data_IF_893202498812
#
_entry.id   IF_893202498812
#
_cell.length_a   1.000
_cell.length_b   1.000
_cell.length_c   1.000
_cell.angle_alpha   90.00
_cell.angle_beta   90.00
_cell.angle_gamma   90.00
#
_symmetry.space_group_name_H-M   'P 1'
#
loop_
_entity.id
_entity.type
_entity.pdbx_description
1 polymer ?
#
# COMPACT_ATOMS: atom_id res chain seq x y z
N UNK A 1 -12.12 -15.45 16.16
CA UNK A 1 -11.35 -15.31 15.11
C UNK A 1 -12.19 -14.88 14.05
N UNK A 2 -13.28 -15.57 13.41
CA UNK A 2 -14.25 -14.54 11.87
C UNK A 2 -14.22 -12.99 12.40
N UNK A 3 -14.48 -12.48 13.55
CA UNK A 3 -14.56 -10.85 13.73
C UNK A 3 -13.07 -10.30 13.54
N UNK A 4 -11.83 -10.94 14.27
CA UNK A 4 -10.89 -10.09 13.71
C UNK A 4 -9.99 -10.62 12.37
N UNK A 5 -10.24 -11.29 11.58
CA UNK A 5 -10.60 -11.43 10.28
C UNK A 5 -11.00 -10.47 9.16
N UNK A 6 -12.35 -10.41 9.49
CA UNK A 6 -13.55 -8.74 9.26
C UNK A 6 -12.67 -8.05 9.04
N UNK A 7 -12.05 -7.24 10.16
CA UNK A 7 -11.44 -6.15 10.63
C UNK A 7 -10.49 -5.70 9.96
N UNK A 8 -9.27 -6.61 10.21
CA UNK A 8 -7.98 -6.66 9.20
C UNK A 8 -8.67 -6.75 8.04
N UNK A 9 -9.20 -7.23 6.95
CA UNK A 9 -9.72 -7.28 5.53
C UNK A 9 -10.41 -5.72 5.28
N UNK A 10 -11.44 -5.17 5.91
CA UNK A 10 -11.57 -3.98 6.07
C UNK A 10 -10.29 -2.68 6.36
N UNK A 11 -9.49 -3.06 7.23
CA UNK A 11 -8.33 -2.21 7.27
C UNK A 11 -7.52 -2.15 5.86
N UNK A 12 -7.22 -2.98 5.32
CA UNK A 12 -6.62 -3.01 4.21
C UNK A 12 -7.17 -2.66 3.02
N UNK A 13 -8.51 -3.29 2.75
CA UNK A 13 -9.42 -2.35 2.15
C UNK A 13 -9.85 -0.26 2.17
N UNK A 14 -9.76 -0.41 3.41
CA UNK A 14 -10.20 1.29 3.77
C UNK A 14 -9.01 2.55 3.10
N UNK A 15 -7.67 1.62 4.09
CA UNK A 15 -6.46 2.51 4.18
C UNK A 15 -6.47 2.92 2.87
N UNK A 16 -6.01 2.16 1.59
CA UNK A 16 -5.77 2.52 0.40
C UNK A 16 -7.03 4.02 -0.30
N UNK A 17 -8.26 3.55 -0.23
CA UNK A 17 -9.58 4.52 -0.32
C UNK A 17 -9.07 5.72 0.32
N UNK A 18 -8.41 6.20 1.73
CA UNK A 18 -8.24 7.47 2.70
C UNK A 18 -7.36 8.11 1.79
N UNK A 19 -5.86 7.12 1.60
CA UNK A 19 -4.82 7.33 0.92
C UNK A 19 -5.12 8.34 -0.61
N UNK A 20 -5.71 7.51 -1.37
CA UNK A 20 -6.20 8.14 -2.51
C UNK A 20 -7.32 9.43 -2.57
N UNK A 21 -7.89 9.47 -1.32
CA UNK A 21 -8.92 11.00 -1.24
C UNK A 21 -7.64 11.96 -0.44
N UNK A 22 -6.78 11.78 0.53
CA UNK A 22 -5.58 12.31 0.43
C UNK A 22 -4.39 13.05 -0.43
N UNK A 23 -4.72 12.41 -1.46
CA UNK A 23 -3.78 12.45 -2.74
C UNK A 23 -4.53 13.52 -3.62
N UNK A 24 -6.06 13.39 -3.24
CA UNK A 24 -6.97 14.11 -4.45
C UNK A 24 -7.39 15.82 -3.59
N UNK A 25 -7.27 15.99 -2.23
CA UNK A 25 -7.50 16.91 -1.24
C UNK A 25 -5.91 17.68 -1.83
N UNK A 26 -4.77 17.14 -1.88
CA UNK A 26 -3.82 18.12 -1.66
C UNK A 26 -3.71 18.19 -3.27
N UNK A 27 -3.84 17.57 -3.98
CA UNK A 27 -3.67 18.26 -5.42
C UNK A 27 -4.78 19.17 -5.47
N UNK A 28 -5.71 19.12 -5.42
CA UNK A 28 -6.91 20.57 -4.99
C UNK A 28 -6.54 21.52 -4.71
N UNK A 29 -5.94 21.53 -3.05
CA UNK A 29 -5.41 22.81 -2.69
C UNK A 29 -4.04 22.92 -3.30
N UNK A 30 -3.40 22.63 -4.26
CA UNK A 30 -2.36 22.73 -4.88
C UNK A 30 -2.65 23.05 -6.38
N UNK A 31 -3.77 23.52 -6.98
CA UNK A 31 -4.57 24.16 -8.13
C UNK A 31 -4.49 23.04 -9.07
N UNK A 32 -4.03 21.86 -8.90
CA UNK A 32 -3.90 20.59 -9.80
C UNK A 32 -4.70 19.79 -10.25
N UNK A 33 -4.90 19.06 -11.32
CA UNK A 33 -6.20 17.47 -11.22
C UNK A 33 -4.97 16.83 -10.69
N UNK A 34 -5.77 16.13 -9.43
CA UNK A 34 -5.11 14.85 -9.12
C UNK A 34 -5.59 13.98 -9.68
N UNK A 35 -4.59 12.72 -9.52
CA UNK A 35 -5.06 11.24 -9.14
C UNK A 35 -6.35 10.96 -9.01
N UNK A 36 -7.03 9.71 -9.73
CA UNK A 36 -8.53 9.55 -9.17
C UNK A 36 -8.38 8.71 -8.09
N UNK A 37 -9.40 8.62 -7.22
CA UNK A 37 -9.36 8.01 -5.74
C UNK A 37 -9.08 6.71 -5.91
N UNK A 38 -9.49 5.73 -7.19
CA UNK A 38 -9.41 4.34 -6.97
C UNK A 38 -7.50 4.27 -7.50
N UNK A 39 -6.80 4.91 -8.03
CA UNK A 39 -5.46 5.02 -8.13
C UNK A 39 -4.77 4.35 -7.85
N UNK A 40 -5.22 4.30 -5.99
CA UNK A 40 -4.20 3.34 -4.88
C UNK A 40 -4.29 1.49 -5.28
N UNK A 41 -5.21 1.23 -5.57
CA UNK A 41 -5.76 0.07 -5.95
C UNK A 41 -5.38 -0.25 -6.91
N UNK A 42 -5.24 0.20 -8.47
CA UNK A 42 -4.63 0.01 -9.54
C UNK A 42 -3.12 0.32 -9.69
N UNK A 43 -2.29 0.87 -8.61
CA UNK A 43 -1.13 0.69 -8.00
C UNK A 43 -0.41 -0.59 -7.63
N UNK A 44 -1.56 -0.71 -6.59
CA UNK A 44 -1.10 -2.15 -5.99
C UNK A 44 -1.60 -3.24 -6.87
N UNK A 45 -2.44 -3.41 -7.89
CA UNK A 45 -2.89 -4.27 -8.86
C UNK A 45 -1.24 -4.33 -9.69
N UNK A 46 -0.97 -3.11 -10.29
CA UNK A 46 0.18 -3.03 -11.01
C UNK A 46 1.79 -3.28 -10.90
N UNK A 47 1.84 -3.51 -8.61
CA UNK A 47 2.71 -3.54 -8.15
C UNK A 47 3.08 -5.32 -8.20
N UNK A 48 1.78 -6.14 -7.88
CA UNK A 48 1.66 -7.28 -7.91
C UNK A 48 2.22 -8.31 -9.01
N UNK A 49 1.67 -7.50 -10.31
CA UNK A 49 2.36 -7.80 -11.54
C UNK A 49 3.68 -7.44 -12.04
N UNK A 50 4.32 -6.72 -11.04
CA UNK A 50 5.68 -6.56 -11.73
C UNK A 50 6.57 -7.71 -11.13
N UNK A 51 8.17 -8.18 -11.74
CA UNK A 51 9.05 -8.90 -11.03
C UNK A 51 10.17 -8.13 -10.18
N UNK A 52 10.07 -8.02 -9.29
CA UNK A 52 11.06 -7.55 -8.01
C UNK A 52 12.32 -7.79 -8.52
N UNK A 53 13.08 -6.68 -9.10
CA UNK A 53 14.44 -6.28 -9.28
C UNK A 53 15.48 -6.44 -8.41
N UNK A 54 16.19 -7.48 -8.29
CA UNK A 54 17.08 -7.20 -7.16
C UNK A 54 18.72 -7.23 -7.41
N UNK A 55 18.97 -6.18 -6.87
CA UNK A 55 20.53 -5.74 -7.10
C UNK A 55 21.05 -6.97 -7.01
N UNK A 56 22.43 -7.02 -7.40
CA UNK A 56 23.77 -7.98 -7.30
C UNK A 56 24.08 -7.83 -5.64
N UNK A 57 24.30 -6.64 -5.38
CA UNK A 57 25.01 -6.38 -4.06
C UNK A 57 23.73 -6.33 -2.62
N UNK A 58 22.37 -6.96 -3.08
CA UNK A 58 21.55 -6.49 -2.36
C UNK A 58 22.07 -8.08 -1.50
N UNK A 59 21.64 -7.92 -0.06
CA UNK A 59 21.83 -8.39 0.92
C UNK A 59 20.32 -9.11 1.30
N UNK A 60 20.03 -10.16 2.04
CA UNK A 60 19.14 -11.13 2.40
C UNK A 60 18.06 -9.92 3.03
N UNK A 61 18.12 -8.94 3.69
CA UNK A 61 17.90 -8.16 4.42
C UNK A 61 17.12 -7.18 3.27
N UNK A 62 16.89 -7.08 2.15
CA UNK A 62 16.07 -6.39 0.74
C UNK A 62 15.33 -7.28 0.49
N UNK A 63 15.05 -8.97 1.25
CA UNK A 63 13.74 -9.41 0.45
C UNK A 63 12.96 -9.75 1.64
N UNK A 64 14.04 -9.99 3.12
CA UNK A 64 12.78 -10.21 4.17
C UNK A 64 12.24 -8.94 5.08
N UNK A 65 12.94 -7.75 4.71
CA UNK A 65 12.52 -6.38 5.05
C UNK A 65 11.09 -6.10 5.49
N UNK A 66 10.68 -5.78 3.91
CA UNK A 66 9.40 -5.94 3.78
C UNK A 66 7.96 -6.62 4.66
N UNK A 67 8.53 -7.44 4.24
CA UNK A 67 7.74 -8.49 5.15
C UNK A 67 7.96 -8.51 6.91
N UNK A 68 9.02 -8.51 7.29
CA UNK A 68 9.40 -8.03 8.65
C UNK A 68 8.28 -6.64 9.25
N UNK A 69 8.68 -5.71 8.65
CA UNK A 69 7.52 -4.70 8.47
C UNK A 69 6.55 -4.79 8.55
N UNK A 70 5.69 -5.21 7.54
CA UNK A 70 3.97 -6.13 7.28
C UNK A 70 4.03 -6.31 8.53
N UNK A 71 4.74 -7.75 9.20
CA UNK A 71 4.51 -8.02 10.50
C UNK A 71 4.48 -7.52 11.86
N UNK A 72 5.27 -6.55 11.89
CA UNK A 72 5.39 -5.68 12.88
C UNK A 72 3.97 -4.40 12.96
N UNK A 73 4.04 -4.08 11.70
CA UNK A 73 2.78 -3.32 11.83
C UNK A 73 1.56 -3.76 11.80
N UNK A 74 1.17 -5.61 11.59
CA UNK A 74 -0.32 -6.07 11.74
C UNK A 74 -0.01 -6.54 13.34
N UNK A 75 1.19 -6.62 13.86
CA UNK A 75 0.58 -7.30 15.48
C UNK A 75 1.05 -5.85 16.17
N UNK A 76 1.27 -4.75 15.80
CA UNK A 76 1.08 -3.22 16.71
C UNK A 76 -0.81 -2.92 16.95
#
# INVERSE_FOLDING_TARGET
MIGSILRAAAVILVAPLITGMIKKCKALLQGRYGPPIWQPYLDLLKLFGKQPVMSKHSSWLSQAGPMIYAGAIFYA
#
